data_IF_664412757929
#
_entry.id   IF_664412757929
#
_cell.length_a   1.000
_cell.length_b   1.000
_cell.length_c   1.000
_cell.angle_alpha   90.00
_cell.angle_beta   90.00
_cell.angle_gamma   90.00
#
_symmetry.space_group_name_H-M   'P 1'
#
loop_
_entity.id
_entity.type
_entity.pdbx_description
1 polymer ?
#
# COMPACT_ATOMS: atom_id res chain seq x y z
N UNK A 1 0.63 5.68 8.86
CA UNK A 1 -0.31 6.29 8.76
C UNK A 1 -0.86 6.78 10.42
N UNK A 2 -1.93 7.47 10.32
CA UNK A 2 -2.27 8.35 11.80
C UNK A 2 -3.84 7.90 11.59
N UNK A 3 -4.95 7.13 12.74
CA UNK A 3 -5.64 7.65 12.91
C UNK A 3 -6.05 8.69 14.03
N UNK A 4 -6.54 9.58 14.19
CA UNK A 4 -6.44 10.83 15.50
C UNK A 4 -7.91 10.78 15.83
N UNK A 5 -8.39 10.60 17.23
CA UNK A 5 -9.31 11.37 17.98
C UNK A 5 -9.68 13.38 17.21
N UNK A 6 -11.10 13.09 16.39
CA UNK A 6 -10.80 15.03 15.84
C UNK A 6 -11.11 15.81 17.15
N UNK A 7 -11.34 14.96 18.23
CA UNK A 7 -11.39 16.71 19.44
C UNK A 7 -9.87 17.19 19.53
N UNK A 8 -9.42 15.95 20.19
CA UNK A 8 -8.10 16.47 21.05
C UNK A 8 -7.10 16.24 20.27
N UNK A 9 -7.10 15.53 18.45
CA UNK A 9 -6.09 15.08 18.03
C UNK A 9 -4.95 14.12 19.00
N UNK A 10 -5.30 13.63 19.53
CA UNK A 10 -4.28 12.08 20.14
C UNK A 10 -4.82 10.79 18.92
N UNK A 11 -3.66 10.24 19.29
CA UNK A 11 -3.45 8.92 18.05
C UNK A 11 -4.00 7.55 18.58
N UNK A 12 -5.20 7.03 18.04
CA UNK A 12 -5.92 5.98 18.48
C UNK A 12 -5.59 4.76 17.77
N UNK A 13 -4.43 4.93 16.53
CA UNK A 13 -4.34 4.01 15.74
C UNK A 13 -3.05 4.30 15.38
N UNK A 14 -2.08 3.69 14.35
CA UNK A 14 -0.73 4.43 14.21
C UNK A 14 -0.25 2.81 13.66
N UNK A 15 0.10 3.22 11.93
CA UNK A 15 0.74 2.25 11.40
C UNK A 15 1.81 2.46 10.59
N UNK A 16 3.08 1.45 11.03
CA UNK A 16 4.64 1.98 10.45
C UNK A 16 4.60 0.92 9.13
N UNK A 17 5.23 1.31 7.80
CA UNK A 17 5.34 0.65 7.10
C UNK A 17 6.86 -0.23 7.49
N UNK A 18 7.61 0.71 8.20
CA UNK A 18 9.15 -0.19 8.66
C UNK A 18 8.91 -1.38 9.53
N UNK A 19 8.20 -1.47 10.22
CA UNK A 19 7.58 -2.78 11.11
C UNK A 19 7.34 -4.11 9.88
N UNK A 20 6.71 -3.39 8.51
CA UNK A 20 5.51 -4.46 7.53
C UNK A 20 7.21 -4.78 6.35
N UNK A 21 8.61 -4.74 6.74
CA UNK A 21 9.57 -4.75 6.23
C UNK A 21 9.91 -5.87 5.72
N UNK A 22 10.61 -6.32 4.20
CA UNK A 22 11.52 -8.07 4.02
C UNK A 22 12.44 -6.93 3.59
N UNK A 23 13.74 -7.99 3.35
CA UNK A 23 15.12 -7.75 2.61
C UNK A 23 15.52 -9.03 2.04
N UNK A 24 16.38 -8.74 1.14
CA UNK A 24 17.22 -10.41 0.56
C UNK A 24 18.47 -10.20 0.07
N UNK A 25 19.21 -9.21 0.68
CA UNK A 25 20.00 -8.70 0.06
C UNK A 25 21.63 -8.96 1.76
N UNK A 26 20.82 -9.06 2.68
CA UNK A 26 22.00 -9.26 3.43
C UNK A 26 21.64 -10.54 4.46
N UNK A 27 21.68 -11.90 4.71
CA UNK A 27 20.95 -12.83 5.64
C UNK A 27 21.93 -12.64 6.68
N UNK A 28 22.34 -11.57 7.55
CA UNK A 28 22.81 -11.92 8.85
C UNK A 28 21.62 -10.01 9.19
N UNK A 29 21.28 -9.48 8.67
CA UNK A 29 19.92 -8.50 8.88
C UNK A 29 18.94 -8.85 8.99
N UNK A 30 18.02 -7.77 10.12
CA UNK A 30 16.59 -8.19 10.25
C UNK A 30 15.21 -8.48 8.99
N UNK A 31 14.46 -9.65 9.08
CA UNK A 31 13.69 -9.64 8.09
C UNK A 31 14.66 -9.51 7.42
N UNK A 32 15.57 -10.74 6.71
CA UNK A 32 15.92 -11.83 5.67
C UNK A 32 15.12 -12.57 5.63
N UNK A 33 14.46 -12.58 4.04
CA UNK A 33 13.56 -13.78 3.48
C UNK A 33 13.54 -13.62 1.63
N UNK A 34 13.18 -14.62 1.24
CA UNK A 34 12.92 -14.57 -0.27
C UNK A 34 11.09 -13.75 -0.92
N UNK A 35 11.70 -12.78 -1.15
CA UNK A 35 10.42 -11.54 -0.86
C UNK A 35 9.62 -12.24 -2.03
N UNK A 36 9.99 -13.22 -2.70
CA UNK A 36 7.95 -13.68 -3.16
C UNK A 36 7.45 -14.83 -2.58
N UNK A 37 8.14 -15.34 -1.46
CA UNK A 37 7.48 -15.83 -0.76
C UNK A 37 6.25 -14.86 0.43
N UNK A 38 6.68 -13.52 0.73
CA UNK A 38 6.38 -12.88 1.85
C UNK A 38 5.43 -11.86 1.10
N UNK A 39 4.49 -11.88 0.45
CA UNK A 39 3.92 -10.81 -0.36
C UNK A 39 3.25 -10.05 0.65
N UNK A 40 2.62 -10.53 1.66
CA UNK A 40 2.39 -9.33 2.93
C UNK A 40 3.38 -8.87 3.24
N UNK A 41 4.34 -8.46 3.38
CA UNK A 41 5.68 -7.55 3.29
C UNK A 41 6.32 -7.12 1.91
N UNK A 42 7.06 -5.64 2.67
CA UNK A 42 7.21 -4.59 1.33
C UNK A 42 8.52 -4.90 1.53
N UNK A 43 9.32 -5.28 0.07
CA UNK A 43 10.80 -5.07 0.28
C UNK A 43 11.86 -3.61 0.47
N UNK A 44 12.15 -3.26 1.63
CA UNK A 44 12.73 -2.41 1.73
C UNK A 44 13.74 -1.29 0.67
N UNK A 45 14.19 -2.65 -0.50
CA UNK A 45 14.65 -2.28 -1.66
C UNK A 45 13.98 -1.68 -3.02
N UNK A 46 12.91 -1.75 -2.71
CA UNK A 46 12.04 -2.02 -3.63
C UNK A 46 12.00 -0.41 -4.03
N UNK A 47 12.22 0.04 -5.35
CA UNK A 47 12.39 1.11 -5.88
C UNK A 47 13.17 1.97 -5.74
N UNK A 48 13.64 2.60 -6.23
CA UNK A 48 14.33 3.94 -5.75
C UNK A 48 14.03 4.74 -4.93
N UNK A 49 14.39 5.12 -3.76
CA UNK A 49 14.26 6.42 -2.81
C UNK A 49 14.82 7.77 -3.57
N UNK A 50 13.48 8.56 -3.61
CA UNK A 50 13.94 9.79 -3.85
C UNK A 50 13.47 10.08 -5.85
N UNK A 51 13.27 10.88 -6.01
CA UNK A 51 12.84 11.61 -7.79
C UNK A 51 13.45 12.69 -7.61
N UNK A 52 14.18 13.37 -8.67
CA UNK A 52 14.08 13.99 -9.39
C UNK A 52 12.77 14.14 -10.22
N UNK A 53 11.64 14.37 -9.61
CA UNK A 53 10.58 15.30 -10.72
C UNK A 53 10.11 16.47 -11.01
N UNK A 54 11.40 16.90 -10.54
CA UNK A 54 10.87 18.43 -10.99
C UNK A 54 10.32 19.45 -10.02
N UNK A 55 10.37 20.71 -10.35
CA UNK A 55 9.91 21.98 -9.35
C UNK A 55 10.67 22.07 -8.41
N UNK A 56 10.51 22.83 -7.39
CA UNK A 56 11.07 23.38 -5.86
C UNK A 56 11.66 22.21 -5.32
N UNK A 57 11.16 21.01 -5.46
CA UNK A 57 11.13 20.05 -4.79
C UNK A 57 12.59 18.98 -4.89
N UNK A 58 13.46 19.46 -5.86
CA UNK A 58 15.17 18.79 -5.39
C UNK A 58 15.02 17.44 -5.57
N UNK A 59 16.78 17.27 -4.67
CA UNK A 59 16.49 15.62 -4.51
C UNK A 59 15.16 15.47 -3.21
N UNK A 60 14.87 14.43 -3.31
CA UNK A 60 13.90 13.99 -1.76
C UNK A 60 14.31 12.89 -1.56
N UNK A 61 13.58 12.71 -0.18
CA UNK A 61 13.47 10.73 0.08
C UNK A 61 12.17 10.12 -0.30
N UNK A 62 11.29 10.73 -1.49
CA UNK A 62 10.12 9.84 -1.39
C UNK A 62 10.28 8.55 -2.32
N UNK A 63 9.92 7.46 -1.36
CA UNK A 63 10.07 5.95 -1.32
C UNK A 63 8.89 5.70 -2.29
N UNK A 64 7.63 5.72 -1.32
CA UNK A 64 6.03 5.09 -1.72
C UNK A 64 5.18 5.99 -2.11
N UNK A 65 5.85 7.46 -2.01
CA UNK A 65 4.17 8.49 -2.37
C UNK A 65 3.13 8.23 -2.11
N UNK A 66 2.62 8.05 -1.15
CA UNK A 66 1.30 7.45 -1.07
C UNK A 66 0.29 8.65 -0.94
N UNK A 67 -0.41 8.50 -1.60
CA UNK A 67 -1.15 9.60 -2.14
C UNK A 67 -2.95 9.29 -1.73
N UNK A 68 -3.30 8.33 -1.28
CA UNK A 68 -4.86 8.08 -0.77
C UNK A 68 -5.20 7.06 0.00
N UNK A 69 -5.96 7.25 0.65
CA UNK A 69 -6.39 6.24 2.26
C UNK A 69 -7.75 6.34 2.15
N UNK A 70 -8.24 5.34 2.32
CA UNK A 70 -9.61 4.99 2.32
C UNK A 70 -9.87 3.74 3.08
N UNK A 71 -11.47 3.86 3.87
CA UNK A 71 -11.71 2.85 5.18
C UNK A 71 -12.84 2.27 4.64
N UNK A 72 -12.94 0.84 4.70
CA UNK A 72 -13.88 0.81 4.80
C UNK A 72 -14.71 -0.09 5.90
N UNK A 73 -15.83 0.16 6.35
CA UNK A 73 -16.69 -0.12 7.60
C UNK A 73 -16.75 -1.27 7.71
N UNK A 74 -17.13 -1.97 6.64
CA UNK A 74 -17.99 -3.44 6.56
C UNK A 74 -16.83 -4.37 7.31
N UNK A 75 -15.43 -4.43 6.70
CA UNK A 75 -14.65 -5.04 6.55
C UNK A 75 -13.55 -4.46 7.45
N UNK A 76 -13.99 -3.39 7.69
CA UNK A 76 -12.59 -3.48 9.11
C UNK A 76 -11.18 -3.09 8.27
N UNK A 77 -11.10 -2.13 7.24
CA UNK A 77 -10.01 -2.71 6.15
C UNK A 77 -9.66 -1.17 5.67
N UNK A 78 -8.78 -0.98 5.68
CA UNK A 78 -7.66 0.37 5.20
C UNK A 78 -7.48 -0.27 3.23
N UNK A 79 -7.62 0.51 2.74
CA UNK A 79 -7.07 0.50 1.28
C UNK A 79 -5.62 1.52 1.14
N UNK A 80 -5.10 1.54 0.44
CA UNK A 80 -3.49 3.00 0.17
C UNK A 80 -3.14 2.66 -1.00
N UNK A 81 -3.01 3.75 -1.68
CA UNK A 81 -2.46 3.61 -3.12
C UNK A 81 -0.72 4.70 -2.83
N UNK A 82 -0.09 3.81 -3.60
CA UNK A 82 1.50 4.27 -3.83
C UNK A 82 1.71 4.80 -5.25
N UNK A 83 1.79 5.88 -5.44
CA UNK A 83 2.26 6.20 -7.29
C UNK A 83 3.34 5.77 -7.47
N UNK A 84 4.43 5.69 -6.56
CA UNK A 84 6.02 5.20 -7.06
C UNK A 84 6.81 3.98 -7.36
N UNK A 85 5.26 3.53 -6.23
CA UNK A 85 5.32 1.71 -6.54
C UNK A 85 4.47 1.21 -8.09
N UNK A 86 3.35 1.93 -8.11
CA UNK A 86 2.18 1.50 -8.66
C UNK A 86 1.90 0.62 -8.11
N UNK A 87 1.23 0.92 -7.22
CA UNK A 87 0.42 -0.68 -6.38
C UNK A 87 -0.57 0.25 -5.15
N UNK A 88 -1.84 -0.55 -5.33
CA UNK A 88 -2.24 -0.59 -3.79
C UNK A 88 -2.36 -1.28 -3.06
N UNK A 89 -2.65 -1.32 -1.11
CA UNK A 89 -2.06 -2.01 -0.50
C UNK A 89 -3.36 -1.93 0.76
N UNK A 90 -3.95 -3.22 1.09
CA UNK A 90 -5.00 -3.31 1.95
C UNK A 90 -4.49 -3.95 3.20
N UNK A 91 -4.47 -3.26 4.20
CA UNK A 91 -4.14 -3.69 5.47
C UNK A 91 -5.47 -3.71 6.54
N UNK A 92 -5.32 -5.03 7.30
CA UNK A 92 -6.55 -5.09 8.38
C UNK A 92 -6.10 -3.89 9.24
N UNK A 93 -7.81 -3.12 9.45
CA UNK A 93 -7.64 -1.96 10.28
C UNK A 93 -8.28 -2.56 11.95
N UNK A 94 -8.81 -3.90 12.09
CA UNK A 94 -8.91 -4.40 13.37
C UNK A 94 -8.11 -4.49 14.47
N UNK A 95 -6.76 -4.20 14.12
CA UNK A 95 -5.70 -4.77 14.86
C UNK A 95 -5.92 -3.91 16.29
N UNK A 96 -5.23 -4.24 17.15
CA UNK A 96 -5.15 -3.20 18.48
C UNK A 96 -3.96 -2.30 18.27
N UNK A 97 -3.15 -1.38 18.96
CA UNK A 97 -2.13 -0.31 19.21
C UNK A 97 -1.31 -1.47 19.16
N UNK A 98 -1.34 -2.82 19.68
CA UNK A 98 -0.12 -3.67 19.83
C UNK A 98 -0.14 -4.23 18.81
N UNK A 99 -0.95 -5.10 17.72
CA UNK A 99 -1.03 -6.28 17.16
C UNK A 99 -0.68 -5.14 15.54
N UNK A 100 -1.14 -4.22 15.45
CA UNK A 100 -0.68 -3.12 14.09
C UNK A 100 0.83 -3.54 14.16
N UNK A 101 1.96 -3.04 14.85
CA UNK A 101 3.25 -3.96 14.55
C UNK A 101 3.77 -5.19 14.22
N UNK A 102 3.11 -5.79 14.36
CA UNK A 102 3.29 -7.19 14.28
C UNK A 102 2.68 -7.71 13.24
N UNK A 103 3.09 -9.10 12.96
CA UNK A 103 2.28 -10.17 11.76
C UNK A 103 1.47 -11.07 12.29
N UNK A 104 0.74 -10.88 13.03
CA UNK A 104 -0.65 -11.69 14.10
C UNK A 104 -1.78 -10.56 14.63
N UNK A 105 -2.69 -11.28 15.04
CA UNK A 105 -3.86 -10.40 15.21
C UNK A 105 -4.79 -9.81 14.62
N UNK A 106 -5.34 -9.08 14.44
CA UNK A 106 -6.97 -8.65 13.55
C UNK A 106 -7.59 -9.46 13.65
N UNK A 107 -8.42 -8.84 12.80
CA UNK A 107 -9.63 -10.38 12.01
C UNK A 107 -9.17 -11.30 11.21
N UNK A 108 -8.02 -10.74 10.42
CA UNK A 108 -7.24 -11.78 9.28
C UNK A 108 -6.29 -12.46 9.81
N UNK A 109 -5.66 -12.54 11.32
CA UNK A 109 -4.45 -13.31 11.93
C UNK A 109 -3.53 -12.53 11.34
N UNK A 110 -3.15 -11.46 10.80
CA UNK A 110 -2.19 -10.92 10.45
C UNK A 110 -1.12 -9.64 10.51
N UNK A 111 -2.01 -8.93 11.69
CA UNK A 111 -1.21 -7.92 12.51
C UNK A 111 -1.40 -6.90 11.32
N UNK A 112 -0.85 -5.91 11.45
CA UNK A 112 -0.41 -4.82 10.43
C UNK A 112 0.20 -5.35 9.02
N UNK A 113 0.41 -6.45 8.66
CA UNK A 113 1.05 -7.05 7.12
C UNK A 113 -0.77 -6.90 6.46
N UNK A 114 0.55 -6.67 4.86
CA UNK A 114 -0.24 -6.17 3.91
C UNK A 114 -1.44 -7.76 3.93
N UNK A 115 -2.59 -7.51 3.38
CA UNK A 115 -3.75 -8.14 3.32
C UNK A 115 -3.74 -8.96 1.81
N UNK A 116 -3.44 -7.60 0.80
CA UNK A 116 -3.63 -7.75 -0.21
C UNK A 116 -2.82 -6.60 -0.96
N UNK A 117 -2.55 -7.07 -2.71
CA UNK A 117 -1.35 -6.11 -3.33
C UNK A 117 -1.63 -6.06 -4.74
N UNK A 118 -1.93 -5.42 -5.32
CA UNK A 118 -2.12 -5.37 -6.52
C UNK A 118 -2.11 -3.83 -7.62
N UNK A 119 -0.98 -4.29 -8.24
CA UNK A 119 -0.84 -3.35 -9.58
C UNK A 119 0.48 -3.57 -10.51
N UNK A 120 1.53 -4.16 -9.33
CA UNK A 120 2.93 -4.39 -10.11
C UNK A 120 3.56 -5.39 -9.02
N UNK A 121 3.14 -6.71 -10.01
CA UNK A 121 3.46 -7.64 -9.16
C UNK A 121 5.16 -8.16 -9.19
N UNK A 122 5.95 -7.49 -10.21
CA UNK A 122 7.43 -7.56 -10.13
C UNK A 122 7.60 -7.02 -8.64
N UNK A 123 7.42 -5.68 -8.26
CA UNK A 123 7.79 -5.60 -6.85
C UNK A 123 8.12 -6.34 -5.86
N UNK A 124 7.27 -7.66 -6.16
CA UNK A 124 7.45 -8.93 -4.92
C UNK A 124 8.00 -10.08 -5.24
N UNK A 125 8.71 -10.09 -6.80
CA UNK A 125 9.03 -11.27 -7.68
C UNK A 125 8.14 -12.25 -8.21
N UNK A 126 6.60 -11.82 -8.27
CA UNK A 126 5.20 -12.87 -8.57
C UNK A 126 4.81 -12.01 -9.98
N UNK A 127 5.52 -11.45 -10.81
CA UNK A 127 5.12 -10.80 -12.04
C UNK A 127 6.96 -10.22 -12.53
N UNK A 128 6.21 -9.95 -13.80
CA UNK A 128 7.29 -8.94 -14.17
C UNK A 128 6.47 -7.29 -14.75
N UNK A 129 7.55 -6.87 -15.47
CA UNK A 129 6.86 -5.62 -15.93
C UNK A 129 6.03 -5.85 -17.24
N UNK A 130 5.70 -6.91 -17.46
CA UNK A 130 4.75 -7.15 -18.69
C UNK A 130 2.92 -7.52 -17.88
N UNK A 131 2.86 -7.52 -16.53
CA UNK A 131 1.94 -7.74 -15.63
C UNK A 131 1.94 -6.57 -14.76
N UNK A 132 2.58 -5.44 -15.25
CA UNK A 132 2.15 -4.21 -14.40
C UNK A 132 0.93 -3.35 -15.34
N UNK A 133 -0.48 -3.24 -14.54
CA UNK A 133 -1.63 -2.67 -14.56
C UNK A 133 -1.55 -1.11 -14.21
N UNK A 134 -1.04 -0.85 -13.18
CA UNK A 134 -0.98 0.57 -12.69
C UNK A 134 0.42 1.29 -13.16
N UNK A 135 -0.02 2.76 -12.96
CA UNK A 135 0.81 3.76 -13.72
C UNK A 135 0.67 5.04 -13.40
N UNK A 136 1.77 5.25 -12.12
CA UNK A 136 1.47 6.33 -11.48
C UNK A 136 -0.36 6.66 -10.84
N UNK A 137 -1.00 5.44 -10.31
CA UNK A 137 -2.04 5.77 -9.95
C UNK A 137 -2.66 6.83 -9.07
N UNK A 138 -3.92 7.01 -9.16
CA UNK A 138 -4.10 8.07 -7.97
C UNK A 138 -5.95 7.82 -7.31
N UNK A 139 -6.35 8.40 -5.69
CA UNK A 139 -7.64 8.15 -5.36
C UNK A 139 -7.86 6.59 -5.57
N UNK A 140 -7.35 6.02 -4.88
CA UNK A 140 -8.29 4.45 -4.31
C UNK A 140 -9.46 4.17 -3.82
N UNK A 141 -10.05 4.02 -4.11
CA UNK A 141 -11.31 4.17 -3.07
C UNK A 141 -12.59 2.98 -2.99
N UNK A 142 -12.93 2.22 -1.77
CA UNK A 142 -14.20 1.88 -2.32
C UNK A 142 -15.23 2.50 -2.52
N UNK A 143 -16.02 1.45 -3.29
CA UNK A 143 -17.23 2.05 -3.93
C UNK A 143 -17.82 1.69 -2.59
N UNK A 144 -18.93 2.36 -2.02
CA UNK A 144 -20.15 2.52 -0.95
C UNK A 144 -21.00 1.50 -1.10
N UNK A 145 -21.71 1.12 -0.28
CA UNK A 145 -23.00 0.30 -0.50
C UNK A 145 -24.22 1.35 -0.79
N UNK A 146 -24.74 0.46 -2.13
CA UNK A 146 -25.87 1.40 -2.58
C UNK A 146 -25.55 2.13 -4.14
N UNK A 147 -23.97 2.21 -4.74
CA UNK A 147 -24.12 2.06 -5.66
C UNK A 147 -23.57 0.93 -6.58
N UNK A 148 -23.76 1.50 -7.86
CA UNK A 148 -23.53 0.58 -8.96
C UNK A 148 -21.34 -0.25 -8.92
N UNK A 149 -21.42 -1.29 -8.59
CA UNK A 149 -20.30 -1.52 -8.26
C UNK A 149 -19.43 -1.75 -6.96
N UNK A 150 -20.74 -1.54 -5.86
CA UNK A 150 -20.77 -1.32 -4.13
C UNK A 150 -20.00 -2.41 -3.82
N UNK A 151 -18.81 -2.64 -2.99
CA UNK A 151 -17.73 -3.49 -2.76
C UNK A 151 -16.47 -3.78 -3.37
N UNK A 152 -16.27 -3.00 -4.53
CA UNK A 152 -15.44 -3.14 -5.40
C UNK A 152 -14.38 -2.06 -5.10
N UNK A 153 -13.15 -1.92 -5.78
CA UNK A 153 -11.79 -0.60 -5.34
C UNK A 153 -12.53 0.19 -6.60
N UNK A 154 -12.27 1.70 -6.87
CA UNK A 154 -12.12 2.32 -7.93
C UNK A 154 -10.93 3.28 -7.91
N UNK A 155 -9.90 3.66 -8.67
CA UNK A 155 -8.86 4.32 -8.82
C UNK A 155 -8.78 5.24 -10.28
N UNK A 156 -7.90 5.95 -10.08
CA UNK A 156 -7.58 6.89 -11.30
C UNK A 156 -6.48 6.46 -11.59
N UNK A 157 -6.18 5.43 -12.37
CA UNK A 157 -4.35 5.11 -13.40
C UNK A 157 -3.86 6.28 -14.37
N UNK A 158 -3.08 7.01 -13.99
CA UNK A 158 -2.98 8.12 -14.46
C UNK A 158 -2.00 7.69 -15.88
N UNK A 159 -1.55 6.51 -15.99
CA UNK A 159 -0.66 6.07 -17.28
C UNK A 159 -1.25 4.83 -17.18
N UNK A 160 -2.73 4.65 -18.30
CA UNK A 160 -2.85 3.37 -18.88
C UNK A 160 -1.92 2.63 -19.97
N UNK A 161 -2.16 3.11 -21.54
CA UNK A 161 -1.83 2.93 -22.79
C UNK A 161 -1.18 4.50 -22.99
N UNK A 162 0.20 4.45 -23.24
CA UNK A 162 0.78 5.21 -24.01
C UNK A 162 0.78 6.73 -22.95
N UNK A 163 0.17 7.65 -23.67
CA UNK A 163 -0.16 9.07 -22.69
C UNK A 163 -1.53 8.98 -21.94
N UNK A 164 -2.68 7.83 -22.57
CA UNK A 164 -3.61 7.69 -21.70
C UNK A 164 -3.77 7.48 -19.93
N UNK A 165 -4.73 8.33 -19.62
CA UNK A 165 -5.58 7.87 -18.12
C UNK A 165 -6.80 7.08 -18.19
N UNK A 166 -6.53 6.10 -16.90
CA UNK A 166 -8.09 5.49 -17.03
C UNK A 166 -8.71 5.26 -15.61
N UNK A 167 -9.82 5.90 -15.62
CA UNK A 167 -10.67 4.97 -14.26
C UNK A 167 -10.54 3.68 -14.32
N UNK A 168 -10.37 2.63 -13.35
CA UNK A 168 -10.35 1.36 -13.20
C UNK A 168 -11.45 1.23 -12.35
N UNK A 169 -11.89 -0.02 -12.43
CA UNK A 169 -13.01 -0.63 -11.24
C UNK A 169 -12.57 -2.17 -11.23
N UNK A 170 -12.15 -2.60 -10.05
CA UNK A 170 -11.70 -3.82 -9.84
C UNK A 170 -12.00 -4.59 -8.47
#
# INVERSE_FOLDING_TARGET
MLELEPESGNIVWEWHIWDHLIQDYDPELPNYGVISEHPELFDINCGPVGNNAGGPQGANGDWMHINAVDYNPILDQIVISSRTQNEIFIIDHSTSAEEVSGHSGGNSNKGGDFLYRWGNSANYGRGDESDRILGDQHSVNWIPEGYPGAGNLILFNNTHDGSDSAVLEF
#
